data_IF_325930562393
#
_entry.id   IF_325930562393
#
_cell.length_a   1.000
_cell.length_b   1.000
_cell.length_c   1.000
_cell.angle_alpha   90.00
_cell.angle_beta   90.00
_cell.angle_gamma   90.00
#
_symmetry.space_group_name_H-M   'P 1'
#
loop_
_entity.id
_entity.type
_entity.pdbx_description
1 polymer ?
#
# COMPACT_ATOMS: atom_id res chain seq x y z
N UNK A 1 -23.49 10.85 28.26
CA UNK A 1 -23.51 9.86 27.39
C UNK A 1 -23.73 9.81 25.75
N UNK A 2 -22.78 10.25 24.89
CA UNK A 2 -22.82 10.67 23.48
C UNK A 2 -22.61 9.22 22.93
N UNK A 3 -24.31 8.86 22.25
CA UNK A 3 -23.65 8.00 21.42
C UNK A 3 -23.11 7.95 20.37
N UNK A 4 -21.86 7.47 20.14
CA UNK A 4 -20.58 7.57 18.86
C UNK A 4 -21.71 6.84 17.96
N UNK A 5 -22.44 7.01 17.28
CA UNK A 5 -23.02 6.18 16.20
C UNK A 5 -22.15 5.41 15.18
N UNK A 6 -22.30 4.02 15.46
CA UNK A 6 -21.38 3.78 14.39
C UNK A 6 -21.53 3.99 13.44
N UNK A 7 -20.74 3.89 12.05
CA UNK A 7 -20.85 4.86 10.87
C UNK A 7 -21.90 3.45 10.25
N UNK A 8 -22.81 3.64 9.73
CA UNK A 8 -23.18 2.45 8.49
C UNK A 8 -22.57 2.26 7.95
N UNK A 9 -22.08 0.72 7.33
CA UNK A 9 -21.47 0.16 6.55
C UNK A 9 -21.46 0.42 5.06
N UNK A 10 -22.62 1.70 4.93
CA UNK A 10 -22.46 2.20 3.15
C UNK A 10 -22.21 3.68 3.27
N UNK A 11 -21.68 4.50 4.15
CA UNK A 11 -21.61 5.27 3.71
C UNK A 11 -20.08 5.75 3.71
N UNK A 12 -19.75 6.69 3.06
CA UNK A 12 -18.09 7.35 2.52
C UNK A 12 -17.55 7.69 3.59
N UNK A 13 -17.72 7.86 4.62
CA UNK A 13 -16.79 7.92 5.90
C UNK A 13 -16.34 6.60 6.13
N UNK A 14 -17.45 5.36 6.29
CA UNK A 14 -16.75 4.20 6.61
C UNK A 14 -15.59 3.67 5.62
N UNK A 15 -15.97 3.79 3.79
CA UNK A 15 -14.91 3.41 3.52
C UNK A 15 -12.89 3.91 3.99
N UNK A 16 -12.74 5.20 4.57
CA UNK A 16 -11.88 5.83 5.37
C UNK A 16 -11.53 6.02 6.70
N UNK A 17 -12.59 5.41 7.29
CA UNK A 17 -12.59 4.97 8.97
C UNK A 17 -12.19 3.83 9.42
N UNK A 18 -11.01 3.99 10.33
CA UNK A 18 -10.54 2.72 10.86
C UNK A 18 -11.58 2.13 11.56
N UNK A 19 -11.63 0.52 12.25
CA UNK A 19 -12.18 0.56 13.35
C UNK A 19 -12.44 0.81 14.45
N UNK A 20 -11.49 1.99 14.38
CA UNK A 20 -11.74 2.76 16.06
C UNK A 20 -12.00 3.50 15.67
N UNK A 21 -12.18 4.25 14.47
CA UNK A 21 -13.13 5.26 13.88
C UNK A 21 -12.44 6.31 13.57
N UNK A 22 -10.96 6.42 14.00
CA UNK A 22 -9.51 7.32 12.98
C UNK A 22 -10.03 7.05 11.40
N UNK A 23 -9.18 8.47 11.18
CA UNK A 23 -8.75 8.57 9.68
C UNK A 23 -7.77 7.60 9.56
N UNK A 24 -8.26 6.71 8.39
CA UNK A 24 -7.28 5.68 8.05
C UNK A 24 -5.85 5.81 7.28
N UNK A 25 -6.33 7.33 6.60
CA UNK A 25 -5.00 8.17 6.23
C UNK A 25 -4.04 8.69 6.97
N UNK A 26 -4.03 8.82 8.60
CA UNK A 26 -3.39 9.78 9.28
C UNK A 26 -2.40 8.40 10.27
N UNK A 27 -2.50 7.27 9.84
CA UNK A 27 -1.95 5.82 10.77
C UNK A 27 -0.37 5.76 10.07
N UNK A 28 0.62 5.76 11.06
CA UNK A 28 1.77 6.20 10.74
C UNK A 28 2.59 5.23 9.25
N UNK A 29 3.04 5.48 8.62
CA UNK A 29 3.37 4.86 7.43
C UNK A 29 4.16 3.43 7.59
N UNK A 30 3.52 2.71 6.53
CA UNK A 30 3.53 0.72 6.47
C UNK A 30 5.15 1.17 6.17
N UNK A 31 6.35 0.29 6.73
CA UNK A 31 7.57 0.04 6.27
C UNK A 31 7.73 -0.05 4.98
N UNK A 32 7.00 -1.25 4.38
CA UNK A 32 7.17 -1.35 3.02
C UNK A 32 7.01 -0.04 1.95
N UNK A 33 5.60 0.78 2.18
CA UNK A 33 5.91 2.27 1.39
C UNK A 33 6.95 2.88 1.89
N UNK A 34 7.32 3.28 2.96
CA UNK A 34 8.93 3.38 2.93
C UNK A 34 10.03 3.37 2.33
N UNK A 35 9.89 1.96 2.44
CA UNK A 35 11.51 1.25 1.40
C UNK A 35 10.71 1.39 -0.22
N UNK A 36 9.53 1.32 -0.86
CA UNK A 36 9.31 1.81 -2.07
C UNK A 36 9.31 3.02 -2.20
N UNK A 37 9.14 4.46 -1.19
CA UNK A 37 9.42 5.52 -1.68
C UNK A 37 10.96 6.24 -1.85
N UNK A 38 11.52 4.95 -0.99
CA UNK A 38 13.13 5.35 -1.12
C UNK A 38 13.71 4.43 -2.28
N UNK A 39 13.21 3.56 -2.71
CA UNK A 39 14.11 2.69 -3.75
C UNK A 39 13.26 3.57 -5.39
N UNK A 40 12.42 4.55 -5.11
CA UNK A 40 12.10 5.48 -6.10
C UNK A 40 12.61 6.35 -6.17
N UNK A 41 13.13 7.07 -4.91
CA UNK A 41 14.09 8.58 -4.70
C UNK A 41 15.68 8.11 -5.01
N UNK A 42 15.91 7.03 -4.40
CA UNK A 42 17.34 6.41 -5.15
C UNK A 42 17.50 5.77 -6.85
N UNK A 43 16.33 5.64 -7.43
CA UNK A 43 16.13 5.42 -8.82
C UNK A 43 16.51 6.45 -9.67
N UNK A 44 16.11 8.11 -9.04
CA UNK A 44 16.34 8.93 -9.77
C UNK A 44 17.97 9.72 -9.82
N UNK A 45 18.87 8.60 -9.17
CA UNK A 45 19.87 8.95 -8.73
C UNK A 45 21.15 7.80 -10.42
N UNK A 46 22.35 8.78 -10.66
CA UNK A 46 22.76 8.06 -12.03
C UNK A 46 23.66 6.87 -11.50
N UNK A 47 22.48 5.79 -11.35
CA UNK A 47 22.99 4.36 -11.27
C UNK A 47 23.76 3.56 -12.34
N UNK A 48 24.49 2.56 -12.16
CA UNK A 48 24.94 1.84 -13.26
C UNK A 48 23.76 0.39 -13.39
N UNK A 49 23.67 -0.23 -14.87
CA UNK A 49 22.36 -0.71 -15.22
C UNK A 49 22.02 -1.76 -13.83
N UNK A 50 23.03 -2.15 -12.99
CA UNK A 50 23.08 -3.48 -12.38
C UNK A 50 22.29 -2.96 -10.79
N UNK A 51 23.04 -1.72 -10.49
CA UNK A 51 22.12 -1.04 -9.15
C UNK A 51 20.97 -0.76 -9.72
N UNK A 52 20.61 -0.05 -11.04
CA UNK A 52 19.61 0.43 -11.25
C UNK A 52 18.44 -0.69 -11.20
N UNK A 53 18.73 -2.15 -11.81
CA UNK A 53 17.71 -3.15 -11.82
C UNK A 53 17.40 -3.50 -10.49
N UNK A 54 18.13 -3.24 -9.90
CA UNK A 54 18.29 -4.26 -8.18
C UNK A 54 17.47 -2.83 -7.54
N UNK A 55 17.68 -1.39 -7.40
CA UNK A 55 16.51 -0.65 -6.93
C UNK A 55 15.09 -0.73 -7.43
N UNK A 56 14.86 -1.19 -8.49
CA UNK A 56 13.79 -1.56 -9.32
C UNK A 56 12.78 -2.51 -8.30
N UNK A 57 13.74 -3.87 -8.85
CA UNK A 57 13.21 -4.99 -8.20
C UNK A 57 12.58 -4.64 -6.21
N UNK A 58 13.79 -3.79 -5.93
CA UNK A 58 13.67 -3.86 -4.09
C UNK A 58 12.06 -3.14 -4.32
N UNK A 59 11.95 -2.04 -5.23
CA UNK A 59 11.22 -0.97 -5.13
C UNK A 59 9.45 -2.06 -5.23
N UNK A 60 9.29 -2.97 -6.04
CA UNK A 60 8.63 -3.97 -6.83
C UNK A 60 8.21 -5.22 -5.79
N UNK A 61 9.34 -5.26 -5.10
CA UNK A 61 8.99 -6.55 -3.62
C UNK A 61 8.84 -5.63 -2.86
N UNK A 62 8.96 -4.58 -2.48
CA UNK A 62 7.89 -3.57 -1.36
C UNK A 62 6.61 -3.37 -1.53
N UNK A 63 6.43 -3.12 -2.86
CA UNK A 63 5.01 -2.74 -3.04
C UNK A 63 4.10 -4.00 -3.17
N UNK A 64 4.74 -5.41 -3.22
CA UNK A 64 3.93 -6.82 -3.21
C UNK A 64 4.01 -6.71 -1.77
N UNK A 65 5.09 -6.62 -0.77
CA UNK A 65 4.75 -7.02 0.75
C UNK A 65 3.82 -6.01 1.16
N UNK A 66 3.94 -4.65 0.64
CA UNK A 66 2.77 -3.68 0.83
C UNK A 66 1.52 -3.99 0.87
N UNK A 67 1.11 -4.40 -0.79
CA UNK A 67 -0.18 -4.34 -1.08
C UNK A 67 -0.94 -6.15 -0.34
N UNK A 68 0.00 -6.85 -0.22
CA UNK A 68 -0.33 -7.77 0.57
C UNK A 68 -0.96 -7.96 2.25
N UNK A 69 -0.12 -6.96 2.91
CA UNK A 69 -0.04 -6.38 4.16
C UNK A 69 -1.69 -5.81 3.88
N UNK A 70 -1.81 -5.01 3.19
CA UNK A 70 -3.18 -4.34 3.04
C UNK A 70 -4.41 -5.07 2.64
N UNK A 71 -4.30 -5.99 1.82
CA UNK A 71 -5.55 -6.95 1.67
C UNK A 71 -6.09 -7.81 2.77
N UNK A 72 -4.79 -7.84 3.93
CA UNK A 72 -4.64 -9.07 4.88
C UNK A 72 -5.49 -8.05 6.25
N UNK A 73 -4.60 -6.76 6.70
CA UNK A 73 -4.28 -6.05 7.43
C UNK A 73 -4.98 -4.94 7.14
N UNK A 74 -5.14 -4.11 6.27
CA UNK A 74 -5.92 -2.92 5.80
C UNK A 74 -6.72 -2.77 6.56
N UNK A 75 -6.32 -1.38 7.25
CA UNK A 75 -6.91 -0.53 8.39
C UNK A 75 -8.42 -0.02 7.52
N UNK A 76 -8.64 0.16 6.25
CA UNK A 76 -9.87 1.01 5.94
C UNK A 76 -10.04 -0.24 4.66
N UNK A 77 -11.66 -0.26 4.39
CA UNK A 77 -11.93 -0.88 3.41
C UNK A 77 -11.47 -0.90 1.71
N UNK A 78 -11.08 0.62 1.68
CA UNK A 78 -10.50 1.18 0.47
C UNK A 78 -9.20 0.96 0.59
N UNK A 79 -8.68 1.06 1.87
CA UNK A 79 -6.69 0.44 1.37
C UNK A 79 -6.66 -0.88 1.39
N UNK A 80 -7.96 -1.91 1.87
CA UNK A 80 -7.61 -3.47 1.47
C UNK A 80 -7.79 -3.53 -0.05
N UNK A 81 -9.29 -2.77 -0.70
CA UNK A 81 -8.98 -2.91 -2.30
C UNK A 81 -7.55 -2.33 -2.97
N UNK A 82 -7.43 -0.80 -2.22
CA UNK A 82 -6.25 -0.47 -2.78
C UNK A 82 -4.96 -1.70 -2.99
N UNK A 83 -4.65 -1.47 -1.93
CA UNK A 83 -3.95 -3.01 -1.92
C UNK A 83 -4.47 -4.05 -2.83
N UNK A 84 -5.49 -4.69 -2.86
CA UNK A 84 -5.64 -6.02 -3.97
C UNK A 84 -5.31 -5.41 -5.13
N UNK A 85 -5.90 -4.10 -5.44
CA UNK A 85 -5.55 -3.94 -6.89
C UNK A 85 -4.43 -3.73 -7.50
N UNK A 86 -3.49 -2.94 -6.53
CA UNK A 86 -1.93 -3.05 -6.74
C UNK A 86 -0.81 -4.42 -6.20
N UNK A 87 -1.57 -5.27 -5.61
CA UNK A 87 -1.13 -6.93 -5.61
C UNK A 87 -1.36 -7.16 -7.19
N UNK A 88 -1.94 -7.42 -7.50
CA UNK A 88 -2.90 -7.41 -9.27
C UNK A 88 -2.51 -7.19 -10.00
N UNK A 89 -2.07 -6.04 -10.11
CA UNK A 89 -1.04 -5.00 -10.56
C UNK A 89 0.10 -5.74 -11.01
N UNK A 90 0.96 -6.20 -9.74
CA UNK A 90 2.67 -6.26 -9.22
C UNK A 90 2.70 -7.83 -9.94
N UNK A 91 1.74 -8.81 -9.52
CA UNK A 91 2.07 -10.14 -10.28
C UNK A 91 1.71 -10.05 -11.52
N UNK A 92 0.63 -9.19 -11.93
CA UNK A 92 0.39 -9.46 -13.66
C UNK A 92 2.12 -8.96 -14.32
N UNK A 93 2.52 -7.78 -14.09
CA UNK A 93 3.83 -7.73 -14.18
C UNK A 93 4.75 -8.44 -14.37
N UNK A 94 4.72 -8.96 -13.16
CA UNK A 94 5.68 -10.28 -12.89
C UNK A 94 5.72 -11.57 -13.60
N UNK A 95 4.34 -11.80 -14.31
CA UNK A 95 3.52 -12.81 -15.11
C UNK A 95 4.31 -12.27 -16.41
N UNK A 96 4.26 -11.17 -17.09
CA UNK A 96 4.77 -10.95 -18.37
C UNK A 96 6.02 -10.59 -18.51
N UNK A 97 6.96 -11.07 -17.54
CA UNK A 97 8.00 -10.89 -17.81
C UNK A 97 8.79 -12.21 -17.59
N UNK A 98 8.00 -13.39 -17.33
CA UNK A 98 8.36 -14.81 -17.11
C UNK A 98 8.30 -15.33 -18.79
#
# INVERSE_FOLDING_TARGET
MTGMARPRFSSPAWWFRSQDGRWAVAQPPNPAISVWIAAVLIGFLPLSPAHATTVEGVGHGALIVWSLDEVVRGASPFRRVLGAVVLIGQLLLLARDW
#
